data_IF_413621607799
#
_entry.id   IF_413621607799
#
_cell.length_a   1.000
_cell.length_b   1.000
_cell.length_c   1.000
_cell.angle_alpha   90.00
_cell.angle_beta   90.00
_cell.angle_gamma   90.00
#
_symmetry.space_group_name_H-M   'P 1'
#
loop_
_entity.id
_entity.type
_entity.pdbx_description
1 polymer ?
#
# COMPACT_ATOMS: atom_id res chain seq x y z
N UNK A 1 -5.71 -0.22 -61.39
CA UNK A 1 -6.78 0.48 -60.83
C UNK A 1 -7.69 -0.39 -59.94
N UNK A 2 -7.89 -0.50 -58.93
CA UNK A 2 -8.01 0.71 -58.16
C UNK A 2 -7.43 0.51 -56.37
N UNK A 3 -7.26 1.78 -56.09
CA UNK A 3 -6.58 1.45 -54.69
C UNK A 3 -7.95 1.68 -53.69
N UNK A 4 -7.85 0.87 -52.30
CA UNK A 4 -9.02 1.12 -51.44
C UNK A 4 -8.11 1.50 -50.36
N UNK A 5 -7.68 2.91 -49.56
CA UNK A 5 -7.89 3.79 -48.75
C UNK A 5 -9.04 3.22 -47.90
N UNK A 6 -9.08 2.73 -46.89
CA UNK A 6 -10.17 2.90 -45.89
C UNK A 6 -9.37 3.78 -44.97
N UNK A 7 -9.54 5.43 -44.77
CA UNK A 7 -9.64 6.28 -43.26
C UNK A 7 -9.51 5.87 -42.17
N UNK A 8 -9.25 6.26 -41.26
CA UNK A 8 -9.25 5.83 -39.87
C UNK A 8 -9.88 6.51 -39.12
N UNK A 9 -10.63 5.87 -38.19
CA UNK A 9 -11.43 6.01 -37.41
C UNK A 9 -10.50 6.36 -36.39
N UNK A 10 -9.76 6.60 -36.16
CA UNK A 10 -8.65 7.25 -34.22
C UNK A 10 -10.00 7.68 -33.65
N UNK A 11 -10.81 7.39 -32.67
CA UNK A 11 -11.71 7.46 -31.40
C UNK A 11 -10.66 8.47 -30.66
N UNK A 12 -10.16 9.60 -31.01
CA UNK A 12 -9.68 9.82 -29.90
C UNK A 12 -10.50 10.08 -28.53
N UNK A 13 -10.40 9.54 -28.11
CA UNK A 13 -10.82 9.35 -26.45
C UNK A 13 -10.49 10.40 -25.96
N UNK A 14 -11.10 11.06 -24.89
CA UNK A 14 -10.67 12.33 -24.50
C UNK A 14 -9.47 11.98 -23.40
N UNK A 15 -8.63 13.13 -23.04
CA UNK A 15 -7.25 12.83 -22.11
C UNK A 15 -7.31 12.68 -20.62
N UNK A 16 -8.24 11.71 -20.66
CA UNK A 16 -8.12 10.93 -18.81
C UNK A 16 -7.24 9.48 -18.98
N UNK A 17 -6.03 9.64 -18.23
CA UNK A 17 -5.35 8.33 -18.13
C UNK A 17 -6.59 6.96 -17.50
N UNK A 18 -5.64 6.26 -17.70
CA UNK A 18 -6.64 4.83 -17.93
C UNK A 18 -6.94 4.41 -16.06
N UNK A 19 -7.95 3.68 -15.98
CA UNK A 19 -8.14 3.78 -14.08
C UNK A 19 -7.12 2.43 -13.73
N UNK A 20 -6.51 3.02 -12.44
CA UNK A 20 -5.29 2.54 -11.72
C UNK A 20 -5.84 1.29 -11.14
N UNK A 21 -6.66 0.23 -11.71
CA UNK A 21 -7.41 -0.66 -10.91
C UNK A 21 -5.96 -1.85 -10.60
N UNK A 22 -4.47 -2.24 -11.29
CA UNK A 22 -3.63 -2.83 -10.89
C UNK A 22 -2.79 -2.14 -9.31
N UNK A 23 -3.20 -0.85 -9.97
CA UNK A 23 -2.73 0.26 -7.85
C UNK A 23 -3.74 -0.15 -6.93
N UNK A 24 -4.78 -0.30 -7.29
CA UNK A 24 -5.66 -0.23 -6.05
C UNK A 24 -5.55 -1.85 -5.52
N UNK A 25 -5.60 -2.53 -6.73
CA UNK A 25 -5.42 -4.35 -6.01
C UNK A 25 -3.70 -4.48 -5.03
N UNK A 26 -2.91 -3.90 -5.75
CA UNK A 26 -1.22 -3.68 -5.20
C UNK A 26 -1.63 -2.69 -3.84
N UNK A 27 -2.05 -2.05 -3.63
CA UNK A 27 -2.32 -1.25 -2.46
C UNK A 27 -3.17 -1.78 -1.66
N UNK A 28 -4.34 -2.41 -1.33
CA UNK A 28 -5.13 -3.15 -1.04
C UNK A 28 -4.58 -4.73 -0.20
N UNK A 29 -3.67 -5.20 -0.97
CA UNK A 29 -2.79 -6.65 -0.48
C UNK A 29 -1.77 -5.89 0.14
N UNK A 30 -1.14 -4.53 0.05
CA UNK A 30 -0.06 -4.57 1.01
C UNK A 30 -0.80 -3.67 2.55
N UNK A 31 -1.89 -3.11 2.19
CA UNK A 31 -3.11 -2.54 3.56
C UNK A 31 -3.41 -3.94 4.57
N UNK A 32 -3.50 -5.28 3.79
CA UNK A 32 -4.36 -6.20 4.47
C UNK A 32 -2.84 -6.95 4.82
N UNK A 33 -1.84 -7.08 4.21
CA UNK A 33 0.04 -7.42 4.81
C UNK A 33 0.05 -6.50 6.05
N UNK A 34 -0.14 -5.62 6.15
CA UNK A 34 0.29 -4.79 7.20
C UNK A 34 -0.91 -5.01 8.73
N UNK A 35 -1.99 -5.20 8.00
CA UNK A 35 -2.85 -5.76 9.56
C UNK A 35 -2.84 -6.91 9.86
N UNK A 36 -2.72 -7.83 8.82
CA UNK A 36 -2.24 -9.23 8.95
C UNK A 36 -1.20 -9.26 10.39
N UNK A 37 0.45 -8.64 9.63
CA UNK A 37 1.19 -8.74 10.42
C UNK A 37 0.89 -8.17 11.68
N UNK A 38 0.10 -7.52 11.97
CA UNK A 38 -0.67 -6.41 13.20
C UNK A 38 0.12 -4.94 13.54
N UNK A 39 0.32 -4.72 12.92
CA UNK A 39 0.79 -3.22 12.44
C UNK A 39 0.08 -2.48 13.57
N UNK A 40 -1.33 -2.78 13.58
CA UNK A 40 -2.08 -2.03 14.80
C UNK A 40 -1.62 -2.00 16.13
N UNK A 41 -0.87 -3.35 16.47
CA UNK A 41 -0.06 -2.86 17.95
C UNK A 41 1.53 -1.97 17.74
N UNK A 42 1.43 -1.66 16.90
CA UNK A 42 2.86 -0.48 17.08
C UNK A 42 2.19 1.13 16.56
N UNK A 43 2.11 2.08 17.44
CA UNK A 43 1.46 3.05 17.22
C UNK A 43 2.33 3.64 16.20
N UNK A 44 2.89 3.61 15.44
CA UNK A 44 3.49 4.50 14.39
C UNK A 44 3.55 3.74 13.14
N UNK A 45 3.31 2.59 13.09
CA UNK A 45 3.02 1.37 12.32
C UNK A 45 1.17 1.39 12.15
N UNK A 46 0.37 1.67 12.97
CA UNK A 46 -0.35 1.73 13.07
C UNK A 46 -1.21 3.34 12.51
N UNK A 47 -0.51 4.34 12.84
CA UNK A 47 -0.43 5.36 12.25
C UNK A 47 -0.58 5.13 10.43
N UNK A 48 0.50 4.88 9.86
CA UNK A 48 0.40 4.58 8.46
C UNK A 48 -0.39 3.65 7.83
N UNK A 49 -0.60 2.68 9.05
CA UNK A 49 -1.50 1.92 8.25
C UNK A 49 -3.09 2.41 8.01
N UNK A 50 -3.26 3.30 8.93
CA UNK A 50 -4.94 4.42 8.57
C UNK A 50 -4.60 4.95 7.93
N UNK A 51 -3.24 5.87 7.50
CA UNK A 51 -2.92 6.82 6.00
C UNK A 51 -3.35 6.09 4.94
N UNK A 52 -2.58 4.92 4.72
CA UNK A 52 -2.99 3.69 3.77
C UNK A 52 -4.21 3.84 3.17
N UNK A 53 -5.05 3.75 4.23
CA UNK A 53 -6.34 3.30 4.10
C UNK A 53 -7.30 4.45 3.93
N UNK A 54 -7.16 5.44 4.76
CA UNK A 54 -7.75 6.88 4.08
C UNK A 54 -7.28 7.00 2.97
N UNK A 55 -6.07 7.35 2.08
CA UNK A 55 -5.97 7.53 0.86
C UNK A 55 -6.43 6.64 0.22
N UNK A 56 -6.42 5.12 0.08
CA UNK A 56 -6.61 4.36 -0.88
C UNK A 56 -8.28 4.80 -1.36
N UNK A 57 -9.05 4.91 0.14
CA UNK A 57 -10.53 5.32 0.13
C UNK A 57 -10.64 6.62 -0.40
N UNK A 58 -9.61 7.53 -0.40
CA UNK A 58 -10.06 8.60 -1.29
C UNK A 58 -9.85 8.60 -2.76
N UNK A 59 -8.56 7.89 -2.67
CA UNK A 59 -8.01 7.35 -4.44
C UNK A 59 -9.26 6.75 -5.22
N UNK A 60 -10.31 5.84 -4.83
CA UNK A 60 -11.06 5.28 -5.19
C UNK A 60 -12.08 6.61 -5.28
N UNK A 61 -12.67 7.63 -4.64
CA UNK A 61 -13.76 8.67 -5.19
C UNK A 61 -12.86 9.04 -6.13
N UNK A 62 -11.69 9.25 -6.46
CA UNK A 62 -11.10 9.97 -7.38
C UNK A 62 -11.68 9.52 -8.62
N UNK A 63 -11.23 8.26 -8.65
CA UNK A 63 -11.26 6.95 -9.69
C UNK A 63 -13.12 7.20 -10.50
N UNK A 64 -14.20 7.54 -9.18
CA UNK A 64 -15.41 7.36 -9.30
C UNK A 64 -15.56 9.22 -10.31
N UNK A 65 -14.92 9.86 -9.62
CA UNK A 65 -14.95 11.68 -10.58
C UNK A 65 -13.92 11.50 -11.78
N UNK A 66 -14.04 10.17 -12.33
CA UNK A 66 -12.66 9.93 -13.78
C UNK A 66 -11.53 10.83 -13.25
N UNK A 67 -10.95 11.05 -12.48
CA UNK A 67 -9.95 11.95 -11.99
C UNK A 67 -8.75 10.91 -11.63
N UNK A 68 -8.50 9.73 -12.99
CA UNK A 68 -7.72 8.21 -12.72
C UNK A 68 -6.07 9.19 -12.22
N UNK A 69 -5.70 9.66 -13.29
CA UNK A 69 -4.17 10.20 -13.11
C UNK A 69 -4.13 10.33 -11.43
N UNK A 70 -4.81 11.60 -10.33
CA UNK A 70 -4.85 11.90 -9.13
C UNK A 70 -5.03 10.62 -8.20
N UNK A 71 -5.76 9.69 -8.36
CA UNK A 71 -6.12 8.50 -8.32
C UNK A 71 -4.79 7.88 -7.96
N UNK A 72 -4.20 7.75 -9.13
CA UNK A 72 -2.96 6.96 -9.15
C UNK A 72 -1.68 7.52 -8.43
N UNK A 73 -1.11 8.58 -8.33
CA UNK A 73 -0.63 9.10 -7.38
C UNK A 73 -1.13 8.53 -5.57
N UNK A 74 -1.94 9.27 -5.42
CA UNK A 74 -2.84 8.55 -4.39
C UNK A 74 -2.38 6.91 -4.12
N UNK A 75 -2.82 6.36 -4.91
CA UNK A 75 -2.42 5.03 -4.15
C UNK A 75 -1.37 4.73 -4.22
N UNK A 76 -0.38 5.13 -4.92
CA UNK A 76 1.23 5.01 -5.03
C UNK A 76 1.43 5.52 -3.40
N UNK A 77 0.96 6.69 -3.14
CA UNK A 77 1.41 6.65 -1.83
C UNK A 77 0.79 6.38 -0.61
N UNK A 78 -0.33 5.67 -1.18
CA UNK A 78 -1.23 4.65 0.24
C UNK A 78 -0.46 3.24 0.57
N UNK A 79 0.05 3.04 -0.92
CA UNK A 79 0.75 1.97 -0.79
C UNK A 79 1.91 1.69 0.10
N UNK A 80 3.32 2.84 -0.36
CA UNK A 80 4.16 3.09 0.62
C UNK A 80 4.03 3.48 1.62
N UNK A 81 2.97 4.02 2.17
CA UNK A 81 2.61 4.34 3.71
C UNK A 81 2.38 2.79 4.37
N UNK A 82 1.42 1.40 3.62
CA UNK A 82 1.08 0.33 3.84
C UNK A 82 2.27 -0.22 3.65
N UNK A 83 3.52 -0.42 2.98
CA UNK A 83 4.37 -0.92 3.52
C UNK A 83 5.45 -0.20 4.44
N UNK A 84 5.12 0.71 4.93
CA UNK A 84 6.30 1.40 5.52
C UNK A 84 4.94 1.06 7.06
N UNK A 85 4.38 0.27 7.21
CA UNK A 85 4.01 0.38 8.47
C UNK A 85 4.11 -1.22 8.91
N UNK A 86 4.09 -1.82 7.31
CA UNK A 86 4.78 -3.78 7.47
C UNK A 86 5.75 -3.26 8.28
N UNK A 87 6.78 -2.53 7.80
CA UNK A 87 8.85 -2.28 8.08
C UNK A 87 8.54 -2.38 9.26
N UNK A 88 7.83 -0.85 10.05
CA UNK A 88 7.44 -0.70 11.78
C UNK A 88 7.28 -1.89 12.50
N UNK A 89 5.88 -2.62 11.42
CA UNK A 89 5.49 -3.68 12.55
C UNK A 89 6.59 -4.54 12.88
N UNK A 90 7.22 -5.47 11.43
CA UNK A 90 8.46 -5.81 11.95
C UNK A 90 9.47 -5.51 12.67
N UNK A 91 10.11 -4.22 12.58
CA UNK A 91 10.77 -3.73 13.59
C UNK A 91 10.80 -4.24 15.11
N UNK A 92 9.33 -3.58 15.49
CA UNK A 92 8.44 -4.02 16.96
C UNK A 92 8.57 -4.94 16.87
N UNK A 93 8.19 -6.07 16.31
CA UNK A 93 8.54 -7.64 16.33
C UNK A 93 9.59 -7.92 17.13
N UNK A 94 11.25 -7.84 16.11
CA UNK A 94 12.12 -7.97 16.56
C UNK A 94 12.93 -7.53 17.04
N UNK A 95 12.61 -6.57 17.56
CA UNK A 95 13.06 -5.84 19.18
C UNK A 95 12.18 -6.21 20.39
N UNK A 96 11.35 -6.53 20.34
CA UNK A 96 10.44 -7.40 21.69
C UNK A 96 11.08 -8.79 21.34
N UNK A 97 11.21 -9.33 20.63
CA UNK A 97 12.01 -10.83 20.29
C UNK A 97 13.04 -10.71 20.71
N UNK A 98 14.16 -9.64 20.46
CA UNK A 98 15.36 -9.90 21.07
C UNK A 98 15.88 -9.28 22.77
N UNK A 99 14.70 -8.21 23.02
CA UNK A 99 14.69 -8.22 24.15
C UNK A 99 14.58 -9.51 25.32
N UNK A 100 13.28 -10.11 24.65
CA UNK A 100 12.84 -11.38 24.84
C UNK A 100 14.26 -12.61 25.40
N UNK A 101 14.86 -12.69 24.30
CA UNK A 101 16.00 -13.39 24.22
C UNK A 101 17.24 -13.01 25.46
N UNK A 102 17.54 -11.53 25.56
CA UNK A 102 18.41 -10.88 26.56
C UNK A 102 17.80 -11.54 27.53
N UNK A 103 16.58 -11.28 28.65
CA UNK A 103 16.21 -11.64 29.42
C UNK A 103 15.94 -13.36 29.93
N UNK A 104 15.69 -13.88 28.83
CA UNK A 104 15.79 -15.38 29.15
C UNK A 104 17.50 -15.68 29.08
N UNK A 105 18.54 -15.08 28.88
CA UNK A 105 20.34 -14.86 29.14
C UNK A 105 20.43 -14.88 30.47
N UNK A 106 19.29 -13.41 30.97
CA UNK A 106 19.94 -13.26 32.31
C UNK A 106 19.67 -14.09 33.03
N UNK A 107 18.48 -14.44 33.05
CA UNK A 107 17.15 -15.13 33.80
C UNK A 107 18.37 -16.77 34.38
N UNK A 108 19.23 -17.16 33.04
CA UNK A 108 19.88 -18.70 33.19
C UNK A 108 21.12 -17.88 33.78
N UNK A 109 21.96 -17.20 33.67
CA UNK A 109 22.66 -16.80 34.38
C UNK A 109 23.25 -16.33 35.63
N UNK A 110 21.48 -16.06 36.12
CA UNK A 110 20.84 -16.10 37.56
C UNK A 110 20.69 -17.33 38.51
N UNK A 111 20.90 -18.84 37.43
CA UNK A 111 20.52 -19.82 38.26
C UNK A 111 21.53 -20.36 38.32
N UNK A 112 22.96 -20.19 38.23
CA UNK A 112 24.54 -20.61 37.67
C UNK A 112 24.98 -20.55 38.85
#
# INVERSE_FOLDING_TARGET
>A
MSAGVSAGAVVAGCGGAAAPNARVASTTGAITAAEEIGAKNDPQAALHLRMAQEQRQRAVELMARGKNAEASWMLARAQADAELAIALAREAQTRAAAEQAISQIEDLKSQL
#
